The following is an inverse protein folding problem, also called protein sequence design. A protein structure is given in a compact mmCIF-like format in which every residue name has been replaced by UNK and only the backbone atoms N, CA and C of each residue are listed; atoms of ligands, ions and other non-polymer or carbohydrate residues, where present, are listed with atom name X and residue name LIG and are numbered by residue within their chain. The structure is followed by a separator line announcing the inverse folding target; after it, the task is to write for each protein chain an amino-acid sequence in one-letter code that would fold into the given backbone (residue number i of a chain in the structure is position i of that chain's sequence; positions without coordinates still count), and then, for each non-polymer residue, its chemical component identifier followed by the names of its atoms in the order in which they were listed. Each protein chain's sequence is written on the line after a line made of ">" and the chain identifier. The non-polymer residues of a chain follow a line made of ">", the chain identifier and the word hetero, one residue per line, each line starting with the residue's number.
data_IF_598493713818
#
_entry.id   IF_598493713818
#
_cell.length_a   1.000
_cell.length_b   1.000
_cell.length_c   1.000
_cell.angle_alpha   90.00
_cell.angle_beta   90.00
_cell.angle_gamma   90.00
#
_symmetry.space_group_name_H-M   'P 1'
#
loop_
_entity.id
_entity.type
_entity.pdbx_description
1 polymer ?
#
# COMPACT_ATOMS: atom_id res chain seq x y z
N UNK A 1 -25.90 -6.00 45.86
CA UNK A 1 -24.96 -5.38 45.91
C UNK A 1 -25.04 -4.01 45.47
N UNK A 2 -25.31 -2.90 46.52
CA UNK A 2 -25.69 -1.70 46.07
C UNK A 2 -24.15 -1.02 45.88
N UNK A 3 -24.28 -0.07 44.81
CA UNK A 3 -23.33 0.92 44.00
C UNK A 3 -23.50 2.21 44.62
N UNK A 4 -22.74 1.91 45.87
CA UNK A 4 -22.22 3.13 46.73
C UNK A 4 -21.26 3.93 46.25
N UNK A 5 -21.11 4.88 45.67
CA UNK A 5 -20.20 5.57 45.12
C UNK A 5 -20.61 7.01 44.93
N UNK A 6 -20.83 7.84 45.60
CA UNK A 6 -20.81 9.20 45.40
C UNK A 6 -19.52 10.03 45.09
N UNK A 7 -19.27 10.33 44.11
CA UNK A 7 -18.50 11.02 43.61
C UNK A 7 -18.88 12.83 43.70
N UNK A 8 -18.66 13.47 44.82
CA UNK A 8 -18.50 14.59 44.56
C UNK A 8 -17.85 15.78 43.20
N UNK A 9 -18.64 16.11 42.28
CA UNK A 9 -17.67 16.60 41.72
C UNK A 9 -17.39 17.79 42.13
N UNK A 10 -16.29 18.19 42.25
CA UNK A 10 -15.70 19.55 42.78
C UNK A 10 -15.98 20.58 41.49
N UNK A 11 -17.17 21.32 41.71
CA UNK A 11 -17.39 22.21 40.97
C UNK A 11 -16.61 23.42 41.02
N UNK A 12 -15.39 23.28 41.54
CA UNK A 12 -14.16 24.59 41.17
C UNK A 12 -13.15 24.40 40.11
N UNK A 13 -13.34 23.14 39.30
CA UNK A 13 -12.45 22.61 38.35
C UNK A 13 -13.11 23.23 37.09
N UNK A 14 -14.12 22.95 36.72
CA UNK A 14 -15.00 23.92 35.89
C UNK A 14 -15.10 25.25 35.17
N UNK A 15 -14.99 26.11 36.01
CA UNK A 15 -14.53 27.71 35.71
C UNK A 15 -13.19 27.67 35.14
N UNK A 16 -12.36 26.84 35.72
CA UNK A 16 -10.85 26.80 34.89
C UNK A 16 -10.68 26.24 33.78
N UNK A 17 -11.78 25.13 33.34
CA UNK A 17 -11.81 24.94 31.61
C UNK A 17 -12.54 26.13 31.19
N UNK A 18 -13.64 26.83 31.65
CA UNK A 18 -14.30 27.60 30.60
C UNK A 18 -13.30 29.28 30.76
N UNK A 19 -12.61 29.63 31.33
CA UNK A 19 -11.33 30.44 30.53
C UNK A 19 -10.54 30.45 30.01
N UNK A 20 -10.35 28.78 29.26
CA UNK A 20 -9.94 28.72 28.30
C UNK A 20 -10.30 28.68 26.94
N UNK A 21 -12.11 28.97 26.93
CA UNK A 21 -12.84 28.79 25.53
C UNK A 21 -12.32 30.33 25.59
N UNK A 22 -12.11 30.95 23.85
CA UNK A 22 -12.14 32.21 23.37
C UNK A 22 -13.71 32.91 23.89
N UNK A 23 -13.44 34.00 24.52
CA UNK A 23 -15.01 34.52 24.40
C UNK A 23 -15.55 35.19 23.25
N UNK A 24 -16.98 35.24 23.41
CA UNK A 24 -17.95 35.64 22.27
C UNK A 24 -17.37 36.53 21.26
N UNK A 25 -16.87 37.29 21.74
CA UNK A 25 -16.06 38.74 20.89
C UNK A 25 -14.47 38.13 19.92
N UNK A 26 -13.21 37.29 20.64
CA UNK A 26 -12.88 36.59 20.31
C UNK A 26 -12.84 35.97 19.27
N UNK A 27 -13.78 35.07 19.76
CA UNK A 27 -14.10 33.64 18.58
C UNK A 27 -14.69 34.21 17.14
N UNK A 28 -15.78 35.88 17.38
CA UNK A 28 -15.94 36.03 16.33
C UNK A 28 -14.77 37.20 15.64
N UNK A 29 -13.52 37.49 16.54
CA UNK A 29 -12.54 37.86 15.54
C UNK A 29 -12.26 36.79 14.92
N UNK A 30 -11.24 35.56 15.75
CA UNK A 30 -11.24 34.45 14.92
C UNK A 30 -11.29 34.19 13.95
N UNK A 31 -12.98 34.13 13.51
CA UNK A 31 -13.48 33.95 12.40
C UNK A 31 -13.16 34.56 11.54
N UNK A 32 -13.47 35.95 11.60
CA UNK A 32 -13.23 37.09 10.91
C UNK A 32 -11.95 36.93 10.07
N UNK A 33 -11.11 36.97 10.57
CA UNK A 33 -9.38 36.71 10.39
C UNK A 33 -8.99 35.27 9.81
N UNK A 34 -9.72 34.38 10.11
CA UNK A 34 -9.97 33.33 9.32
C UNK A 34 -10.77 33.62 7.88
N UNK A 35 -11.69 34.12 8.01
CA UNK A 35 -12.33 34.58 6.76
C UNK A 35 -11.87 35.13 5.87
N UNK A 36 -11.05 36.41 6.39
CA UNK A 36 -10.26 37.44 5.12
C UNK A 36 -8.87 36.80 5.24
N UNK A 37 -7.99 35.35 5.86
CA UNK A 37 -7.28 34.73 5.46
C UNK A 37 -7.85 33.56 4.15
N UNK A 38 -8.99 33.16 4.47
CA UNK A 38 -9.35 32.31 3.04
C UNK A 38 -9.70 33.08 1.90
N UNK A 39 -10.22 34.57 1.68
CA UNK A 39 -10.08 35.41 1.10
C UNK A 39 -9.06 35.81 0.82
N UNK A 40 -7.97 35.88 1.24
CA UNK A 40 -6.51 36.28 0.71
C UNK A 40 -6.09 35.03 0.14
N UNK A 41 -6.24 34.16 0.04
CA UNK A 41 -5.54 32.53 -0.11
C UNK A 41 -6.19 32.22 -1.46
N UNK A 42 -7.78 32.65 -1.37
CA UNK A 42 -8.29 32.32 -2.74
C UNK A 42 -7.95 33.29 -3.99
N UNK A 43 -7.63 34.75 -3.85
CA UNK A 43 -7.18 35.62 -4.75
C UNK A 43 -5.73 34.97 -4.54
N UNK A 44 -4.78 34.48 -4.14
CA UNK A 44 -3.59 34.05 -4.51
C UNK A 44 -3.44 32.84 -4.88
N UNK A 45 -4.32 32.12 -5.23
CA UNK A 45 -4.53 30.84 -5.91
C UNK A 45 -4.86 31.50 -7.18
N UNK A 46 -5.66 32.29 -7.46
CA UNK A 46 -6.58 32.59 -8.77
C UNK A 46 -5.29 33.34 -9.23
N UNK A 47 -4.34 33.94 -8.73
CA UNK A 47 -3.14 35.19 -9.76
C UNK A 47 -2.37 33.76 -9.86
N UNK A 48 -2.37 33.08 -9.13
CA UNK A 48 -1.33 32.01 -9.33
C UNK A 48 -1.57 30.81 -10.60
N UNK A 49 -2.80 30.55 -10.77
CA UNK A 49 -3.41 30.08 -11.81
C UNK A 49 -3.04 30.65 -12.32
N UNK A 50 -4.02 32.24 -12.91
CA UNK A 50 -3.25 33.20 -14.03
C UNK A 50 -1.94 33.18 -14.52
N UNK A 51 -0.94 33.43 -13.49
CA UNK A 51 0.40 33.52 -13.64
C UNK A 51 1.09 32.27 -14.05
N UNK A 52 0.06 30.80 -14.11
CA UNK A 52 0.52 29.69 -14.72
C UNK A 52 0.22 29.36 -16.16
N UNK A 53 -1.45 30.17 -16.15
CA UNK A 53 -1.94 29.89 -17.34
C UNK A 53 -0.89 30.45 -18.47
N UNK A 54 -0.01 32.39 -18.44
CA UNK A 54 0.59 33.19 -19.10
C UNK A 54 1.84 32.11 -19.42
N UNK A 55 2.22 31.58 -18.28
CA UNK A 55 3.52 31.05 -18.40
C UNK A 55 3.63 29.78 -19.64
N UNK A 56 2.25 28.77 -19.47
CA UNK A 56 1.99 27.67 -20.38
C UNK A 56 1.72 28.27 -21.94
N UNK A 57 0.86 29.01 -21.79
CA UNK A 57 1.10 29.63 -22.91
C UNK A 57 1.88 30.29 -23.92
N UNK A 58 2.77 31.27 -23.35
CA UNK A 58 3.92 31.39 -23.91
C UNK A 58 5.00 29.73 -24.54
N UNK A 59 4.68 28.78 -23.76
CA UNK A 59 5.69 27.37 -24.46
C UNK A 59 4.67 26.99 -25.25
N UNK A 60 3.26 26.55 -25.13
CA UNK A 60 2.41 26.19 -26.12
C UNK A 60 2.22 27.36 -27.21
N UNK A 61 2.62 27.30 -28.83
CA UNK A 61 2.18 28.08 -29.72
C UNK A 61 1.21 27.22 -30.23
N UNK A 62 0.42 26.14 -30.22
CA UNK A 62 -0.52 25.35 -31.22
C UNK A 62 -1.88 25.91 -30.54
N UNK A 63 -2.61 26.02 -29.43
CA UNK A 63 -3.57 26.94 -29.10
C UNK A 63 -3.28 27.51 -27.68
N UNK A 64 -4.32 28.66 -27.77
CA UNK A 64 -4.09 29.36 -26.56
C UNK A 64 -5.02 29.06 -25.71
N UNK A 65 -5.20 28.98 -24.18
CA UNK A 65 -5.92 28.22 -23.08
C UNK A 65 -6.28 29.60 -22.79
N UNK A 66 -8.00 29.84 -22.56
CA UNK A 66 -8.73 30.87 -22.79
C UNK A 66 -9.18 30.61 -21.18
N UNK A 67 -9.19 29.85 -20.36
CA UNK A 67 -9.55 29.99 -19.08
C UNK A 67 -8.54 29.31 -18.34
N UNK A 68 -8.11 29.77 -17.02
CA UNK A 68 -7.60 28.36 -15.58
C UNK A 68 -8.12 27.25 -15.25
N UNK A 69 -9.29 27.16 -15.85
CA UNK A 69 -9.95 25.62 -16.01
C UNK A 69 -9.11 24.70 -17.23
N UNK A 70 -9.33 25.51 -18.22
CA UNK A 70 -8.72 24.76 -19.30
C UNK A 70 -7.18 24.95 -19.05
N UNK A 71 -6.94 25.56 -18.99
CA UNK A 71 -5.09 25.22 -18.03
C UNK A 71 -5.06 24.45 -16.82
N UNK A 72 -5.61 23.87 -16.70
CA UNK A 72 -5.87 22.76 -15.42
C UNK A 72 -5.88 21.56 -16.38
N UNK A 73 -7.06 21.55 -16.94
CA UNK A 73 -7.79 20.33 -17.71
C UNK A 73 -6.50 19.78 -18.55
N UNK A 74 -5.51 20.78 -19.56
CA UNK A 74 -5.23 21.07 -20.12
C UNK A 74 -3.41 19.95 -19.44
N UNK A 75 -3.18 20.52 -18.21
CA UNK A 75 -2.08 20.12 -17.67
C UNK A 75 -2.29 18.57 -17.22
N UNK A 76 -3.59 18.30 -16.75
CA UNK A 76 -4.14 16.94 -16.45
C UNK A 76 -4.40 15.92 -17.76
N UNK A 77 -4.23 16.85 -18.61
CA UNK A 77 -4.19 15.79 -19.51
C UNK A 77 -3.21 15.70 -20.97
N UNK A 78 -1.97 16.48 -20.71
CA UNK A 78 -1.18 16.16 -21.03
C UNK A 78 -0.28 15.02 -20.95
N UNK A 79 -0.41 14.19 -21.94
CA UNK A 79 0.77 13.16 -21.76
C UNK A 79 2.64 13.44 -22.06
N UNK A 80 2.77 13.95 -21.15
CA UNK A 80 4.42 14.39 -21.03
C UNK A 80 5.12 13.51 -21.67
N UNK A 81 4.74 11.91 -21.95
CA UNK A 81 5.48 11.20 -23.28
C UNK A 81 5.41 11.96 -25.12
N UNK A 82 5.38 13.47 -25.42
CA UNK A 82 5.33 13.94 -26.09
C UNK A 82 6.50 15.36 -25.44
N UNK A 83 7.14 15.51 -24.66
CA UNK A 83 8.32 16.52 -24.24
C UNK A 83 9.07 16.06 -25.39
N UNK A 84 9.67 17.27 -25.83
CA UNK A 84 10.75 17.28 -26.66
C UNK A 84 12.17 16.33 -25.69
N UNK A 85 12.61 15.57 -26.27
CA UNK A 85 13.88 14.84 -25.49
C UNK A 85 14.63 15.90 -25.22
N UNK A 86 15.22 16.14 -23.83
CA UNK A 86 16.31 17.15 -22.96
C UNK A 86 17.28 17.01 -24.46
N UNK A 87 17.52 18.38 -24.62
CA UNK A 87 18.85 18.26 -25.47
C UNK A 87 19.72 18.36 -24.85
N UNK A 88 20.08 17.40 -23.75
CA UNK A 88 21.26 16.95 -23.03
C UNK A 88 21.78 16.06 -23.86
N UNK A 89 23.56 15.94 -23.90
CA UNK A 89 24.38 15.13 -24.51
C UNK A 89 24.08 13.84 -23.97
N UNK A 90 23.63 13.07 -25.25
CA UNK A 90 22.95 11.42 -24.78
C UNK A 90 24.12 10.99 -24.30
N UNK A 91 25.17 11.19 -24.39
CA UNK A 91 26.96 10.91 -23.54
C UNK A 91 26.38 11.06 -22.14
N UNK A 92 25.92 12.08 -21.50
CA UNK A 92 25.78 12.75 -20.02
C UNK A 92 25.15 11.72 -19.66
N UNK A 93 23.67 11.70 -19.75
CA UNK A 93 23.03 10.68 -19.74
C UNK A 93 23.25 9.18 -18.97
N UNK A 94 24.00 8.47 -20.46
CA UNK A 94 24.70 7.71 -20.27
C UNK A 94 25.43 7.62 -19.15
N UNK A 95 26.25 8.16 -19.01
CA UNK A 95 27.56 8.79 -17.50
C UNK A 95 26.76 8.53 -16.63
N UNK A 96 25.99 9.47 -16.39
CA UNK A 96 25.37 9.28 -15.29
C UNK A 96 24.25 8.46 -14.79
N UNK A 97 24.08 7.59 -15.53
CA UNK A 97 22.98 5.94 -15.51
C UNK A 97 24.33 5.44 -14.51
N UNK A 98 25.28 5.20 -15.25
CA UNK A 98 26.30 4.49 -15.20
C UNK A 98 26.51 4.66 -13.96
N UNK A 99 27.00 5.96 -13.45
CA UNK A 99 27.32 6.26 -11.97
C UNK A 99 26.29 5.96 -11.02
N UNK A 100 25.27 6.34 -11.01
CA UNK A 100 23.96 5.55 -9.96
C UNK A 100 24.17 3.79 -10.22
N UNK A 101 24.62 3.40 -11.55
CA UNK A 101 24.19 1.76 -11.60
C UNK A 101 25.93 1.52 -10.42
N UNK A 102 26.56 2.24 -10.86
CA UNK A 102 27.92 1.41 -9.74
C UNK A 102 27.65 1.99 -8.62
N UNK A 103 27.24 3.32 -8.33
CA UNK A 103 26.95 3.64 -6.88
C UNK A 103 25.67 2.67 -6.22
N UNK A 104 24.78 2.11 -6.74
CA UNK A 104 24.19 1.28 -5.92
C UNK A 104 24.83 -0.65 -6.39
N UNK A 105 25.60 -0.89 -6.95
CA UNK A 105 26.21 -2.18 -7.05
C UNK A 105 27.25 -2.17 -6.00
N UNK A 106 28.23 -1.46 -6.07
CA UNK A 106 29.32 -1.25 -5.26
C UNK A 106 29.65 -0.46 -3.89
N UNK A 107 28.77 0.06 -3.77
CA UNK A 107 28.60 0.64 -2.32
C UNK A 107 27.18 0.13 -1.43
N UNK A 108 27.21 0.04 -0.36
CA UNK A 108 26.26 -0.23 0.63
C UNK A 108 25.53 0.86 1.36
N UNK A 109 24.57 0.10 1.04
CA UNK A 109 23.18 1.35 1.93
C UNK A 109 23.00 3.07 1.33
N UNK A 110 23.57 2.75 -0.28
CA UNK A 110 23.17 3.83 -0.96
C UNK A 110 21.58 4.22 -1.76
N UNK A 111 21.10 3.20 -1.58
CA UNK A 111 19.54 3.26 -1.98
C UNK A 111 18.62 4.40 -1.62
N UNK A 112 18.84 4.60 -0.46
CA UNK A 112 18.34 6.13 0.09
C UNK A 112 18.15 6.73 -0.28
N UNK A 113 19.46 7.02 -0.27
CA UNK A 113 20.24 8.28 -1.02
C UNK A 113 19.98 8.73 -2.39
N UNK A 114 20.32 7.50 -3.26
CA UNK A 114 19.80 7.55 -4.29
C UNK A 114 18.20 7.60 -4.48
N UNK A 115 17.31 7.38 -4.05
CA UNK A 115 16.05 7.59 -3.85
C UNK A 115 15.72 9.43 -4.14
N UNK A 116 16.47 9.70 -2.60
CA UNK A 116 16.28 11.17 -2.36
C UNK A 116 16.63 11.94 -3.08
N UNK A 117 17.69 11.57 -3.62
CA UNK A 117 18.02 12.31 -5.23
C UNK A 117 17.19 12.65 -6.32
N UNK A 118 17.24 11.24 -7.05
CA UNK A 118 16.24 11.05 -8.04
C UNK A 118 14.73 11.96 -7.50
N UNK A 119 14.35 11.57 -6.36
CA UNK A 119 13.06 12.33 -6.08
C UNK A 119 13.02 13.75 -6.17
N UNK A 120 14.30 14.18 -5.56
CA UNK A 120 14.97 15.90 -5.28
C UNK A 120 14.90 16.46 -7.15
N UNK A 121 15.56 15.57 -7.82
CA UNK A 121 15.95 15.71 -8.95
C UNK A 121 14.77 16.19 -9.81
N UNK A 122 13.66 15.21 -9.71
CA UNK A 122 12.10 15.35 -9.93
C UNK A 122 11.45 16.50 -9.69
N UNK A 123 11.46 17.10 -8.46
CA UNK A 123 10.72 17.64 -7.60
C UNK A 123 11.38 19.18 -8.07
N UNK A 124 12.60 19.50 -8.13
CA UNK A 124 12.75 20.40 -8.05
C UNK A 124 13.53 20.95 -9.66
N UNK A 125 13.82 20.12 -10.20
CA UNK A 125 14.32 19.98 -11.62
C UNK A 125 13.22 19.85 -13.00
N UNK A 126 12.24 19.29 -12.25
CA UNK A 126 11.19 19.47 -13.31
C UNK A 126 11.70 18.04 -14.45
N UNK A 127 12.37 17.37 -13.91
CA UNK A 127 12.69 15.72 -15.02
C UNK A 127 11.99 14.73 -14.45
N UNK A 128 11.31 14.38 -15.68
CA UNK A 128 10.49 13.24 -15.97
C UNK A 128 11.42 11.95 -16.15
N UNK A 129 11.66 11.22 -15.25
CA UNK A 129 12.32 9.90 -15.49
C UNK A 129 10.71 8.42 -16.12
N UNK A 130 11.64 7.83 -16.88
CA UNK A 130 10.66 6.74 -17.47
C UNK A 130 9.99 5.83 -16.36
N UNK A 131 8.57 6.21 -16.61
CA UNK A 131 7.87 5.10 -15.70
C UNK A 131 7.36 3.97 -16.47
N UNK A 132 7.87 3.36 -17.49
CA UNK A 132 7.49 2.47 -17.81
C UNK A 132 7.53 0.91 -17.02
N UNK A 133 5.81 0.39 -17.93
CA UNK A 133 5.25 -1.03 -17.08
C UNK A 133 6.69 -1.61 -17.32
N UNK A 134 7.01 -2.92 -16.33
CA UNK A 134 8.24 -3.70 -16.31
C UNK A 134 7.03 -5.17 -16.97
N UNK A 135 7.34 -5.20 -18.09
CA UNK A 135 7.12 -5.98 -19.17
C UNK A 135 5.15 -6.18 -19.37
N UNK A 136 5.49 -5.25 -20.74
CA UNK A 136 5.03 -5.67 -21.94
C UNK A 136 5.19 -4.75 -22.90
N UNK A 137 5.22 -5.55 -24.25
CA UNK A 137 5.72 -5.08 -25.54
C UNK A 137 5.63 -3.78 -26.05
N UNK A 138 7.03 -3.44 -26.61
CA UNK A 138 6.70 -2.05 -28.00
C UNK A 138 5.28 -2.48 -28.20
N UNK A 139 4.51 -1.40 -27.86
CA UNK A 139 3.45 -0.51 -29.04
C UNK A 139 4.02 1.00 -28.96
N UNK A 140 5.19 1.08 -29.25
CA UNK A 140 5.42 2.03 -30.49
C UNK A 140 4.52 1.63 -31.46
N UNK A 141 3.65 2.32 -31.85
CA UNK A 141 2.70 2.45 -33.50
C UNK A 141 3.78 2.38 -34.06
N UNK A 142 3.83 1.64 -34.82
CA UNK A 142 4.67 0.92 -35.94
C UNK A 142 4.40 2.07 -37.45
N UNK A 143 4.58 3.17 -37.27
CA UNK A 143 4.67 4.21 -38.13
C UNK A 143 5.84 3.83 -38.80
N UNK A 144 5.99 3.03 -40.04
CA UNK A 144 6.83 2.87 -41.16
C UNK A 144 7.63 4.28 -41.04
N UNK A 145 8.75 3.58 -41.13
CA UNK A 145 9.76 4.91 -41.26
C UNK A 145 11.09 5.61 -40.42
N UNK A 146 11.05 4.97 -38.75
CA UNK A 146 11.80 5.96 -37.68
C UNK A 146 12.93 4.37 -37.54
N UNK A 147 14.40 4.85 -37.84
CA UNK A 147 15.58 4.08 -37.80
C UNK A 147 15.30 3.83 -36.37
N UNK A 148 15.48 2.71 -35.65
CA UNK A 148 15.63 2.12 -34.58
C UNK A 148 17.17 2.59 -33.96
N UNK A 149 17.01 3.65 -33.31
CA UNK A 149 18.23 4.26 -32.62
C UNK A 149 19.04 3.49 -32.11
N UNK A 150 20.02 2.49 -32.03
CA UNK A 150 20.74 1.54 -30.97
C UNK A 150 21.01 2.08 -29.94
N UNK A 151 21.11 3.50 -29.67
CA UNK A 151 21.31 4.57 -28.90
C UNK A 151 20.28 4.50 -27.67
N UNK A 152 19.26 4.11 -28.04
CA UNK A 152 17.71 4.50 -26.94
C UNK A 152 18.32 2.88 -25.93
N UNK A 153 18.67 1.97 -26.96
CA UNK A 153 18.73 0.32 -25.95
C UNK A 153 19.59 0.71 -24.67
N UNK A 154 20.51 1.40 -24.62
CA UNK A 154 21.65 1.43 -23.96
C UNK A 154 21.13 2.54 -22.46
N UNK A 155 20.66 3.34 -22.67
CA UNK A 155 19.66 4.18 -21.97
C UNK A 155 18.84 3.61 -21.18
N UNK A 156 17.39 3.27 -21.66
CA UNK A 156 16.91 2.20 -21.12
C UNK A 156 17.23 1.15 -20.61
N UNK A 157 18.01 0.55 -20.78
CA UNK A 157 18.18 -0.77 -20.06
C UNK A 157 18.96 0.18 -18.50
N UNK A 158 19.77 0.86 -18.55
CA UNK A 158 21.02 0.96 -17.34
C UNK A 158 19.90 1.44 -16.55
N UNK A 159 18.49 2.33 -17.19
CA UNK A 159 17.87 2.55 -16.06
C UNK A 159 16.62 1.90 -15.21
N UNK A 160 16.43 0.48 -16.58
CA UNK A 160 15.61 -0.44 -15.96
C UNK A 160 16.47 -1.02 -14.73
N UNK A 161 17.75 -1.71 -15.08
CA UNK A 161 18.49 -1.73 -13.67
C UNK A 161 18.55 -0.96 -12.57
N UNK A 162 18.74 0.40 -12.47
CA UNK A 162 18.61 0.73 -11.54
C UNK A 162 17.59 0.85 -10.77
N UNK A 163 16.18 0.82 -11.85
CA UNK A 163 14.77 0.89 -11.02
C UNK A 163 14.61 -0.34 -10.25
N UNK A 164 15.37 -1.63 -11.16
CA UNK A 164 14.89 -2.85 -10.41
C UNK A 164 15.96 -3.21 -9.39
N UNK A 165 16.65 -2.11 -9.03
CA UNK A 165 17.47 -2.35 -7.78
C UNK A 165 16.73 -1.98 -6.92
N UNK A 166 16.18 -0.47 -7.03
CA UNK A 166 15.70 0.19 -6.03
C UNK A 166 14.49 -0.31 -5.42
N UNK A 167 13.72 -0.77 -6.76
CA UNK A 167 12.63 -1.72 -6.35
C UNK A 167 12.86 -2.82 -5.42
N UNK A 168 13.83 -4.16 -5.58
CA UNK A 168 14.62 -4.67 -4.76
C UNK A 168 14.47 -4.24 -3.13
N UNK A 169 15.33 -3.24 -3.21
CA UNK A 169 15.28 -2.58 -1.77
C UNK A 169 14.34 -2.35 -0.79
N UNK A 170 13.25 -1.48 -1.67
CA UNK A 170 12.10 -0.70 -1.38
C UNK A 170 11.14 -1.92 -0.70
N UNK A 171 11.03 -3.15 -1.66
CA UNK A 171 10.43 -4.56 -1.29
C UNK A 171 10.80 -5.14 -0.17
N UNK A 172 12.39 -5.37 -0.04
CA UNK A 172 12.71 -6.01 1.01
C UNK A 172 12.63 -5.51 2.85
N UNK A 173 12.39 -3.85 2.40
CA UNK A 173 11.99 -3.04 3.30
C UNK A 173 10.61 -3.21 4.03
N UNK A 174 9.49 -3.84 2.70
CA UNK A 174 8.34 -3.57 3.54
C UNK A 174 8.54 -5.39 4.24
N UNK A 175 8.83 -5.83 3.66
CA UNK A 175 8.80 -7.60 4.22
C UNK A 175 9.65 -7.80 5.59
N UNK A 176 10.63 -6.79 5.67
CA UNK A 176 11.44 -6.72 7.08
C UNK A 176 11.36 -6.21 8.16
N UNK A 177 9.83 -5.33 8.39
CA UNK A 177 9.95 -4.96 9.41
C UNK A 177 8.49 -5.26 10.36
N UNK A 178 7.88 -6.14 9.88
CA UNK A 178 6.61 -7.00 10.17
C UNK A 178 7.16 -7.30 12.22
N UNK A 179 8.19 -7.12 13.02
CA UNK A 179 8.18 -7.33 14.30
C UNK A 179 8.15 -6.32 14.97
N UNK A 180 8.69 -4.68 14.77
CA UNK A 180 8.27 -3.98 15.89
C UNK A 180 6.88 -3.10 16.17
N UNK A 181 7.07 -3.06 17.90
CA UNK A 181 6.60 -2.59 18.88
C UNK A 181 5.23 -1.70 18.85
N UNK A 182 4.10 -1.79 19.80
CA UNK A 182 2.74 -1.31 19.17
C UNK A 182 3.02 0.33 19.74
N UNK A 183 4.05 0.86 20.47
CA UNK A 183 4.07 2.67 20.37
C UNK A 183 4.12 2.87 18.84
N UNK A 184 4.82 2.10 17.70
CA UNK A 184 5.56 2.39 16.52
C UNK A 184 4.28 2.46 15.44
N UNK A 185 3.22 2.29 15.70
CA UNK A 185 1.96 2.39 14.46
C UNK A 185 2.43 3.73 13.94
N UNK A 186 1.78 4.65 14.13
CA UNK A 186 2.31 6.13 13.52
C UNK A 186 3.64 5.88 12.10
N UNK A 187 4.30 5.87 12.76
CA UNK A 187 6.08 5.79 12.42
C UNK A 187 5.82 4.46 11.53
N UNK A 188 5.17 3.42 11.28
CA UNK A 188 5.01 2.79 10.81
C UNK A 188 4.14 2.84 9.43
N UNK A 189 2.92 3.20 9.50
CA UNK A 189 2.09 3.84 8.41
C UNK A 189 3.21 4.40 7.42
N UNK A 190 3.34 5.77 8.09
CA UNK A 190 4.61 6.89 7.63
C UNK A 190 5.37 6.02 6.71
N UNK A 191 6.40 5.39 7.10
CA UNK A 191 7.21 4.29 6.71
C UNK A 191 6.79 3.72 5.67
N UNK A 192 5.75 2.99 5.49
CA UNK A 192 4.93 2.17 4.62
C UNK A 192 4.57 2.81 3.75
N UNK A 193 3.90 4.33 4.09
CA UNK A 193 3.47 5.09 2.69
C UNK A 193 4.13 5.61 2.38
N UNK A 194 5.48 6.22 2.46
CA UNK A 194 6.99 6.90 1.71
C UNK A 194 7.23 5.48 1.06
N UNK A 195 7.18 4.24 1.39
CA UNK A 195 7.69 3.28 0.52
C UNK A 195 7.13 2.87 -0.65
N UNK A 196 5.74 3.17 -0.76
CA UNK A 196 4.86 2.89 -1.82
C UNK A 196 4.48 3.67 -2.22
N UNK A 197 4.84 5.41 -2.02
CA UNK A 197 5.23 6.39 -3.17
C UNK A 197 6.39 6.40 -3.87
N UNK A 198 7.83 5.99 -3.12
CA UNK A 198 8.47 5.59 -3.84
C UNK A 198 8.62 4.90 -4.93
N UNK A 199 7.82 3.36 -4.44
CA UNK A 199 7.52 3.00 -5.63
C UNK A 199 6.82 3.06 -6.79
N UNK A 200 5.87 3.85 -6.67
CA UNK A 200 4.90 4.27 -7.84
C UNK A 200 5.98 5.86 -8.68
N UNK A 201 6.96 6.06 -7.42
CA UNK A 201 7.99 7.21 -8.40
C UNK A 201 8.38 6.19 -9.52
N UNK A 202 8.66 4.90 -9.68
CA UNK A 202 9.20 4.24 -10.47
C UNK A 202 8.84 3.17 -11.01
N UNK A 203 7.87 2.88 -10.43
CA UNK A 203 6.77 2.05 -11.63
C UNK A 203 5.09 2.70 -11.74
N UNK A 204 4.54 2.27 -12.94
CA UNK A 204 3.16 2.41 -12.62
C UNK A 204 2.25 1.91 -12.16
N UNK A 205 1.28 2.79 -11.41
CA UNK A 205 0.15 2.20 -10.11
C UNK A 205 -0.37 0.75 -10.15
N UNK A 206 -0.20 0.42 -11.42
CA UNK A 206 -0.97 -0.66 -11.73
C UNK A 206 0.06 -1.88 -10.91
N UNK A 207 1.23 -1.82 -11.32
CA UNK A 207 2.25 -2.75 -11.34
C UNK A 207 3.00 -2.67 -9.91
N UNK A 208 2.54 -1.64 -8.61
CA UNK A 208 2.69 -1.66 -7.81
C UNK A 208 1.73 -1.91 -6.90
N UNK A 209 0.48 -1.41 -7.53
CA UNK A 209 -0.73 -2.10 -6.46
C UNK A 209 -1.12 -3.52 -6.24
N UNK A 210 -0.44 -4.04 -7.67
CA UNK A 210 -0.79 -5.39 -7.26
C UNK A 210 0.33 -6.24 -7.17
N UNK A 211 1.62 -5.86 -7.06
CA UNK A 211 2.63 -5.87 -6.28
C UNK A 211 2.29 -5.99 -4.85
N UNK A 212 1.94 -5.23 -4.10
CA UNK A 212 1.64 -4.77 -2.88
C UNK A 212 0.71 -5.89 -2.73
N UNK A 213 -0.44 -5.71 -3.28
CA UNK A 213 -1.87 -6.56 -3.12
C UNK A 213 -1.28 -8.08 -2.92
N UNK A 214 -0.41 -8.28 -3.19
CA UNK A 214 -0.04 -10.25 -3.67
C UNK A 214 0.78 -10.39 -2.15
N UNK A 215 1.13 -9.14 -1.59
CA UNK A 215 2.55 -8.99 -0.53
C UNK A 215 1.72 -9.26 0.61
N UNK A 216 0.37 -8.56 0.60
CA UNK A 216 -0.07 -8.30 1.80
C UNK A 216 -1.09 -10.12 2.48
N UNK A 217 -1.39 -10.01 0.77
CA UNK A 217 -2.32 -11.82 0.33
C UNK A 217 -1.33 -12.57 1.15
N UNK A 218 -0.22 -12.28 0.78
CA UNK A 218 0.81 -13.80 1.46
C UNK A 218 0.47 -13.57 3.56
N UNK A 219 1.06 -12.56 3.88
CA UNK A 219 1.30 -11.91 4.69
C UNK A 219 0.10 -12.27 5.76
N UNK A 220 -1.07 -12.40 4.78
CA UNK A 220 -2.83 -12.39 5.70
C UNK A 220 -2.93 -14.01 6.08
N UNK A 221 -2.36 -14.61 4.24
CA UNK A 221 -2.32 -16.37 4.76
C UNK A 221 -1.17 -16.58 5.47
N UNK A 222 -0.23 -16.19 5.59
CA UNK A 222 0.89 -17.00 6.31
C UNK A 222 0.65 -16.25 8.48
N UNK A 223 -0.18 -15.33 8.16
CA UNK A 223 -0.92 -15.29 9.78
C UNK A 223 -1.58 -16.65 10.30
N UNK A 224 -2.58 -16.66 9.28
CA UNK A 224 -4.05 -17.73 9.00
C UNK A 224 -3.03 -18.95 9.52
N UNK A 225 -2.30 -19.13 8.27
CA UNK A 225 -1.55 -20.97 8.45
C UNK A 225 -0.68 -20.56 9.29
N UNK A 226 -0.57 -20.12 10.17
CA UNK A 226 0.46 -20.07 11.26
C UNK A 226 -0.47 -20.98 12.77
N UNK A 227 -2.03 -20.69 12.54
CA UNK A 227 -3.00 -20.53 13.63
C UNK A 227 -2.81 -22.33 13.30
N UNK A 228 -3.04 -22.49 12.14
CA UNK A 228 -3.37 -24.11 11.73
C UNK A 228 -2.12 -24.81 12.57
N UNK A 229 -0.85 -24.43 11.95
CA UNK A 229 0.26 -25.17 11.91
C UNK A 229 0.92 -25.45 13.83
N UNK A 230 0.61 -24.53 14.28
CA UNK A 230 0.80 -24.22 16.20
C UNK A 230 0.00 -25.43 16.79
N UNK A 231 -1.26 -26.03 15.89
CA UNK A 231 -2.07 -26.56 16.77
C UNK A 231 -1.96 -28.03 16.18
N UNK A 232 -0.35 -28.57 15.37
CA UNK A 232 -0.37 -29.94 14.97
C UNK A 232 0.14 -31.14 16.50
N UNK A 233 -0.90 -32.04 17.09
CA UNK A 233 -0.85 -32.88 17.71
C UNK A 233 -1.75 -33.75 18.37
N UNK A 234 -3.22 -33.14 18.08
CA UNK A 234 -4.40 -33.60 18.81
C UNK A 234 -5.66 -32.97 18.62
N UNK A 235 -6.66 -33.07 18.46
CA UNK A 235 -7.84 -32.50 17.93
C UNK A 235 -8.54 -31.32 19.04
N UNK A 236 -7.49 -29.95 18.96
CA UNK A 236 -7.51 -29.06 19.79
C UNK A 236 -8.24 -28.14 19.38
N UNK A 237 -9.70 -27.67 18.55
CA UNK A 237 -10.26 -27.03 17.90
C UNK A 237 -10.47 -25.96 18.79
N UNK A 238 -10.25 -25.75 19.93
CA UNK A 238 -9.82 -24.81 20.66
C UNK A 238 -8.86 -23.78 20.50
N UNK A 239 -7.74 -24.99 19.93
CA UNK A 239 -6.41 -24.38 19.90
C UNK A 239 -6.23 -23.42 18.55
N UNK A 240 -6.89 -24.13 17.78
CA UNK A 240 -7.12 -23.31 16.24
C UNK A 240 -7.83 -21.76 16.81
N UNK A 241 -9.30 -22.19 17.13
CA UNK A 241 -10.50 -21.00 17.38
C UNK A 241 -8.66 -20.13 18.03
N UNK A 242 -8.63 -20.09 19.07
CA UNK A 242 -7.83 -19.01 19.82
C UNK A 242 -6.34 -18.63 19.00
N UNK A 243 -6.04 -19.43 18.22
CA UNK A 243 -4.91 -19.15 17.35
C UNK A 243 -5.50 -17.92 16.42
N UNK A 244 -6.97 -18.12 15.75
CA UNK A 244 -7.57 -17.24 15.00
C UNK A 244 -7.96 -16.08 15.87
N UNK A 245 -8.80 -16.27 17.20
CA UNK A 245 -8.92 -15.15 17.83
C UNK A 245 -8.02 -14.41 17.99
N UNK A 246 -6.80 -14.74 18.08
CA UNK A 246 -5.21 -13.80 18.55
C UNK A 246 -5.09 -13.49 17.44
N UNK A 247 -4.91 -13.70 16.13
CA UNK A 247 -4.98 -13.05 15.02
C UNK A 247 -5.57 -11.71 14.44
N UNK A 248 -6.92 -11.54 15.38
CA UNK A 248 -7.64 -11.16 14.78
C UNK A 248 -7.43 -8.96 14.80
N UNK A 249 -6.97 -9.09 16.19
CA UNK A 249 -5.90 -7.53 16.10
C UNK A 249 -5.42 -7.35 15.19
N UNK A 250 -4.11 -8.11 14.89
CA UNK A 250 -2.93 -8.22 13.97
C UNK A 250 -3.73 -7.54 12.70
N UNK A 251 -4.37 -8.42 11.76
CA UNK A 251 -5.78 -8.20 11.25
C UNK A 251 -6.15 -6.84 10.93
N UNK A 252 -6.72 -6.43 11.95
CA UNK A 252 -7.13 -5.28 12.11
C UNK A 252 -6.17 -3.95 11.74
N UNK A 253 -5.25 -4.09 12.28
CA UNK A 253 -4.05 -3.44 12.05
C UNK A 253 -3.49 -3.32 10.70
N UNK A 254 -3.37 -4.53 9.85
CA UNK A 254 -2.83 -4.19 8.67
C UNK A 254 -3.82 -4.29 7.82
N UNK A 255 -5.25 -3.89 8.26
CA UNK A 255 -6.33 -3.13 7.25
C UNK A 255 -6.10 -1.90 7.38
N UNK A 256 -6.16 -1.45 9.02
CA UNK A 256 -5.62 0.18 9.19
C UNK A 256 -5.01 0.73 8.50
N UNK A 257 -3.40 -0.21 8.44
CA UNK A 257 -2.22 0.52 7.90
C UNK A 257 -2.65 0.59 6.21
N UNK A 258 -3.20 -0.31 5.50
CA UNK A 258 -3.31 -0.58 4.15
C UNK A 258 -4.47 0.49 3.54
N UNK A 259 -5.59 0.81 4.58
CA UNK A 259 -6.67 1.72 4.48
C UNK A 259 -6.05 3.26 4.16
N UNK A 260 -5.09 3.23 5.71
CA UNK A 260 -3.92 4.58 5.26
C UNK A 260 -3.24 5.02 4.00
N UNK A 261 -2.45 4.40 4.04
CA UNK A 261 -1.87 4.37 2.75
C UNK A 261 -2.22 4.37 0.97
N UNK A 262 -3.74 3.65 0.98
CA UNK A 262 -4.36 3.17 -0.16
C UNK A 262 -5.00 4.98 -0.32
N UNK A 263 -5.24 5.35 1.18
CA UNK A 263 -6.32 6.65 0.89
C UNK A 263 -5.31 7.74 0.67
N UNK A 264 -4.19 8.26 0.35
CA UNK A 264 -3.26 8.68 -0.02
C UNK A 264 -3.22 9.13 -1.35
N UNK A 265 -3.37 7.43 -2.33
CA UNK A 265 -2.65 6.79 -3.42
C UNK A 265 -3.75 6.82 -3.88
N UNK A 266 -4.51 6.21 -3.88
CA UNK A 266 -6.03 5.92 -4.48
C UNK A 266 -7.66 5.78 -4.25
N UNK A 267 -8.39 6.33 -5.48
CA UNK A 267 -9.64 6.16 -5.41
C UNK A 267 -10.22 5.92 -4.19
N UNK A 268 -11.55 6.26 -3.06
CA UNK A 268 -12.24 5.60 -2.18
C UNK A 268 -12.39 4.22 -2.57
N UNK A 269 -13.03 3.82 -3.73
CA UNK A 269 -13.80 2.87 -4.34
C UNK A 269 -12.59 1.58 -4.37
N UNK A 270 -11.26 2.26 -5.26
CA UNK A 270 -10.79 1.37 -5.56
C UNK A 270 -9.76 1.26 -4.13
N UNK A 271 -9.40 1.89 -3.03
CA UNK A 271 -9.17 1.21 -2.11
C UNK A 271 -9.70 0.21 -1.09
N UNK A 272 -11.29 0.51 -1.19
CA UNK A 272 -12.44 -0.62 -0.81
C UNK A 272 -12.04 -1.78 -1.09
N UNK A 273 -12.09 -1.85 -2.99
CA UNK A 273 -11.69 -3.43 -3.75
C UNK A 273 -10.81 -3.38 -3.61
N UNK A 274 -9.68 -3.09 -2.84
CA UNK A 274 -8.84 -3.81 -2.88
C UNK A 274 -8.43 -3.89 -1.24
N UNK A 275 -8.86 -3.79 -0.33
CA UNK A 275 -9.42 -4.26 0.96
C UNK A 275 -9.90 -5.71 0.99
N UNK A 276 -11.16 -5.36 -0.03
CA UNK A 276 -11.53 -6.59 0.02
C UNK A 276 -11.05 -7.79 -0.23
N UNK A 277 -10.51 -7.52 -1.63
CA UNK A 277 -9.86 -8.79 -2.69
C UNK A 277 -8.51 -9.17 -1.77
N UNK A 278 -7.96 -8.47 -1.06
CA UNK A 278 -6.83 -8.56 0.01
C UNK A 278 -6.83 -9.11 1.36
N UNK A 279 -8.16 -8.76 2.12
CA UNK A 279 -8.36 -9.23 2.84
C UNK A 279 -9.62 -10.22 3.08
N UNK A 280 -10.40 -9.66 3.05
CA UNK A 280 -11.52 -10.32 3.16
C UNK A 280 -12.19 -11.81 1.84
N UNK A 281 -11.49 -11.45 0.74
CA UNK A 281 -11.32 -12.60 -0.08
C UNK A 281 -10.41 -13.93 0.19
N UNK A 282 -9.40 -13.59 0.83
CA UNK A 282 -8.15 -14.35 1.26
C UNK A 282 -8.49 -15.14 2.75
N UNK A 283 -9.12 -14.29 3.67
CA UNK A 283 -9.81 -15.07 4.87
C UNK A 283 -10.76 -15.73 4.48
N UNK A 284 -11.69 -15.62 3.54
CA UNK A 284 -12.66 -16.22 3.14
C UNK A 284 -12.22 -17.87 2.44
N UNK A 285 -11.04 -17.58 1.89
CA UNK A 285 -10.53 -18.62 1.08
C UNK A 285 -9.54 -19.83 2.49
N UNK A 286 -8.93 -19.47 2.82
CA UNK A 286 -8.35 -19.88 4.05
C UNK A 286 -9.54 -20.69 5.07
N UNK A 287 -10.59 -20.42 5.60
CA UNK A 287 -11.62 -20.55 6.19
C UNK A 287 -12.17 -21.39 5.72
N UNK A 288 -12.50 -21.43 4.26
CA UNK A 288 -12.88 -22.61 3.57
C UNK A 288 -11.79 -23.84 3.57
N UNK A 289 -10.49 -23.62 3.21
CA UNK A 289 -9.24 -24.63 3.79
C UNK A 289 -9.57 -25.74 4.20
N UNK A 290 -9.86 -24.70 6.09
CA UNK A 290 -9.89 -24.81 7.29
C UNK A 290 -11.16 -25.81 7.78
N UNK A 291 -12.25 -25.67 6.66
CA UNK A 291 -13.39 -26.03 6.89
C UNK A 291 -13.53 -27.55 6.10
N UNK A 292 -12.96 -27.94 5.17
CA UNK A 292 -12.82 -28.73 3.92
C UNK A 292 -11.74 -29.77 4.88
N UNK A 293 -10.58 -29.48 5.45
CA UNK A 293 -9.67 -30.10 6.21
C UNK A 293 -10.37 -30.68 7.40
N UNK A 294 -10.89 -30.02 8.45
CA UNK A 294 -11.47 -30.60 9.29
C UNK A 294 -13.18 -31.54 9.19
N UNK A 295 -13.90 -30.96 7.51
CA UNK A 295 -14.93 -32.26 7.36
C UNK A 295 -13.90 -33.34 6.98
N UNK A 296 -12.62 -33.62 6.61
CA UNK A 296 -12.28 -34.57 6.18
C UNK A 296 -11.70 -35.51 7.25
N UNK A 297 -10.89 -34.71 8.36
CA UNK A 297 -10.41 -35.52 9.78
C UNK A 297 -11.64 -36.15 10.13
N UNK A 298 -12.72 -35.16 10.61
CA UNK A 298 -14.16 -35.97 11.30
C UNK A 298 -14.87 -37.26 10.24
N UNK A 299 -14.28 -37.18 8.98
CA UNK A 299 -14.94 -38.39 7.95
C UNK A 299 -13.95 -39.43 8.58
N UNK A 300 -12.69 -39.48 8.01
CA UNK A 300 -11.02 -40.44 8.31
C UNK A 300 -12.19 -40.54 10.28
N UNK A 301 -11.91 -40.44 11.02
CA UNK A 301 -12.05 -40.75 12.40
C UNK A 301 -13.24 -41.66 12.70
N UNK A 302 -14.35 -41.12 12.20
CA UNK A 302 -15.62 -41.99 11.79
C UNK A 302 -15.33 -43.24 10.97
N UNK A 303 -14.81 -43.17 10.08
CA UNK A 303 -14.32 -44.58 9.52
C UNK A 303 -13.76 -45.24 9.61
N UNK A 304 -12.57 -44.60 10.90
CA UNK A 304 -12.16 -45.65 11.83
C UNK A 304 -12.81 -46.42 12.80
N UNK A 305 -13.71 -46.07 13.44
CA UNK A 305 -14.76 -45.81 14.54
C UNK A 305 -15.46 -47.25 13.76
N UNK A 306 -16.01 -46.52 12.92
CA UNK A 306 -17.23 -47.95 11.75
C UNK A 306 -16.15 -49.10 12.01
N UNK A 307 -14.97 -49.25 11.89
CA UNK A 307 -14.17 -50.43 11.78
C UNK A 307 -13.80 -50.93 13.35
N UNK A 308 -13.80 -50.06 13.63
CA UNK A 308 -13.46 -50.67 15.50
C UNK A 308 -15.08 -51.14 16.16
N UNK A 309 -16.08 -50.31 15.74
CA UNK A 309 -17.31 -51.64 16.40
C UNK A 309 -17.23 -52.22 15.37
N UNK A 310 -17.40 -52.62 14.33
CA UNK A 310 -17.48 -54.12 13.32
C UNK A 310 -16.33 -55.07 14.01
N UNK A 311 -15.12 -54.72 14.16
CA UNK A 311 -14.25 -55.77 14.92
C UNK A 311 -14.99 -56.17 15.83
N UNK A 312 -15.23 -55.25 16.98
CA UNK A 312 -15.94 -55.75 18.44
C UNK A 312 -17.14 -56.83 18.05
N UNK A 313 -18.24 -56.21 17.86
CA UNK A 313 -19.41 -56.92 17.88
C UNK A 313 -18.97 -58.51 16.54
N UNK A 314 -18.11 -58.41 16.01
CA UNK A 314 -17.95 -59.77 15.22
C UNK A 314 -17.35 -60.76 16.33
N UNK A 315 -16.44 -60.54 17.38
CA UNK A 315 -15.99 -60.95 18.20
C UNK A 315 -17.05 -61.17 19.47
N UNK A 316 -18.11 -61.02 19.51
CA UNK A 316 -19.31 -61.08 20.69
C UNK A 316 -20.14 -62.39 19.77
N UNK A 317 -20.09 -62.71 18.22
CA UNK A 317 -20.85 -63.47 17.88
C UNK A 317 -20.71 -65.18 18.02
N UNK A 318 -19.24 -65.25 18.64
CA UNK A 318 -18.48 -66.55 18.24
C UNK A 318 -18.30 -67.18 19.71
N UNK A 319 -19.79 -67.11 20.81
CA UNK A 319 -19.49 -67.55 22.20
C UNK A 319 -20.51 -68.17 22.72
N UNK A 320 -21.38 -68.22 22.16
CA UNK A 320 -22.60 -68.99 22.25
C UNK A 320 -22.94 -69.92 21.51
N UNK A 321 -22.12 -70.97 21.31
CA UNK A 321 -22.79 -72.42 21.53
C UNK A 321 -21.57 -73.61 22.03
N UNK A 322 -21.88 -74.15 22.68
CA UNK A 322 -21.18 -75.28 23.07
C UNK A 322 -20.95 -75.52 24.54
N UNK A 323 -22.52 -75.72 24.77
CA UNK A 323 -23.38 -76.89 26.03
C UNK A 323 -24.03 -77.96 25.25
N UNK A 324 -23.82 -79.08 25.39
CA UNK A 324 -24.44 -80.02 24.67
C UNK A 324 -24.19 -80.99 24.51
#
# INVERSE_FOLDING_TARGET
>A
MEWGGEYSFDSSNLDCLLNVLPGELEFQQILSDLDEKIKKNSFSIEKCLKDLQSDVNEICTDEVLQSTTDCIQWLNNCSFSSLRPSSADHGELLEFLKTLQRLLKNEKNQEEMVLHFLLDLSSQCGVSFPCTASGTSFELTSSLHTIQDDSAVDVKSLWDDVRLHLRQFLVNRLQSQEEANTNALQQQMEFKTQCVEQLLFLYPKSEVLMKYQNMQNKLVSDLLQNCILSSCGETNFDKVVHGYQSSIPRLCTMIKEDLYILSGTIGPSSSLKFINETYLDTITEEMTVLLERLCELQFKENALHIVKANKISKKHRGTVHAVG
#
